data_IF_798353398269
#
_entry.id   IF_798353398269
#
_cell.length_a   1.000
_cell.length_b   1.000
_cell.length_c   1.000
_cell.angle_alpha   90.00
_cell.angle_beta   90.00
_cell.angle_gamma   90.00
#
_symmetry.space_group_name_H-M   'P 1'
#
loop_
_entity.id
_entity.type
_entity.pdbx_description
1 polymer ?
#
# COMPACT_ATOMS: atom_id res chain seq x y z
N UNK A 1 -2.73 -2.93 11.87
CA UNK A 1 -3.66 -2.45 10.66
C UNK A 1 -3.66 -0.97 10.84
N UNK A 2 -3.32 -0.11 9.86
CA UNK A 2 -3.57 1.36 9.79
C UNK A 2 -4.91 1.80 9.10
N UNK A 3 -5.26 2.25 10.02
CA UNK A 3 -6.85 3.22 9.79
C UNK A 3 -6.71 4.48 9.42
N UNK A 4 -7.00 4.80 7.60
CA UNK A 4 -6.84 6.31 7.32
C UNK A 4 -7.68 6.91 7.23
N UNK A 5 -8.12 8.11 7.49
CA UNK A 5 -9.27 9.17 7.36
C UNK A 5 -9.00 10.11 6.33
N UNK A 6 -10.10 10.38 5.81
CA UNK A 6 -9.98 11.80 4.97
C UNK A 6 -8.98 12.81 5.45
N UNK A 7 -8.92 12.97 6.78
CA UNK A 7 -8.27 14.06 7.10
C UNK A 7 -6.94 13.87 7.92
N UNK A 8 -6.17 12.72 7.41
CA UNK A 8 -5.22 11.56 7.60
C UNK A 8 -4.06 12.78 7.52
N UNK A 9 -2.84 12.60 7.91
CA UNK A 9 -2.00 13.24 7.08
C UNK A 9 -1.15 12.42 6.40
N UNK A 10 -0.83 12.18 5.21
CA UNK A 10 -0.32 11.53 4.14
C UNK A 10 0.95 11.23 4.40
N UNK A 11 1.76 11.85 4.88
CA UNK A 11 3.42 12.40 5.76
C UNK A 11 3.79 11.36 6.51
N UNK A 12 2.72 11.76 7.39
CA UNK A 12 2.63 10.59 9.40
C UNK A 12 2.20 9.15 8.72
N UNK A 13 0.88 9.12 7.79
CA UNK A 13 0.34 7.61 7.42
C UNK A 13 2.10 7.01 6.85
N UNK A 14 2.70 7.92 6.07
CA UNK A 14 3.78 6.98 5.60
C UNK A 14 4.98 6.60 6.34
N UNK A 15 4.84 7.03 6.99
CA UNK A 15 6.23 7.14 8.27
C UNK A 15 5.70 6.03 8.86
N UNK A 16 4.35 5.60 9.49
CA UNK A 16 3.92 4.51 10.06
C UNK A 16 4.10 3.28 9.11
N UNK A 17 4.12 3.42 7.91
CA UNK A 17 3.54 2.58 7.09
C UNK A 17 5.17 1.68 6.90
N UNK A 18 6.34 2.78 6.63
CA UNK A 18 7.18 2.14 6.10
C UNK A 18 7.75 1.92 7.54
N UNK A 19 7.65 1.97 9.00
CA UNK A 19 8.30 1.64 10.11
C UNK A 19 7.49 -0.20 10.21
N UNK A 20 5.89 -0.34 9.60
CA UNK A 20 5.49 -1.76 9.95
C UNK A 20 6.46 -2.82 8.28
N UNK A 21 6.43 -1.60 7.21
CA UNK A 21 7.00 -3.04 6.14
C UNK A 21 8.15 -3.05 6.39
N UNK A 22 9.32 -2.38 7.22
CA UNK A 22 10.62 -2.71 7.61
C UNK A 22 10.71 -3.62 8.59
N UNK A 23 9.82 -4.05 9.37
CA UNK A 23 9.85 -5.07 10.37
C UNK A 23 8.92 -6.12 10.02
N UNK A 24 7.62 -6.11 9.22
CA UNK A 24 7.06 -7.37 8.84
C UNK A 24 7.07 -7.69 7.25
N UNK A 25 7.78 -6.59 7.00
CA UNK A 25 7.45 -6.76 5.26
C UNK A 25 5.92 -6.68 4.28
N UNK A 26 5.00 -6.15 5.13
CA UNK A 26 3.31 -5.92 4.54
C UNK A 26 2.79 -5.04 5.90
N UNK A 27 2.11 -4.69 5.42
CA UNK A 27 1.39 -3.51 6.34
C UNK A 27 -0.66 -3.36 5.79
N UNK A 28 -1.32 -3.56 6.27
CA UNK A 28 -2.94 -3.36 6.20
C UNK A 28 -3.12 -2.10 6.76
N UNK A 29 -4.05 -1.63 5.42
CA UNK A 29 -4.67 -0.39 5.18
C UNK A 29 -5.57 -0.05 5.57
N UNK A 30 -6.37 -0.05 6.54
CA UNK A 30 -8.30 0.54 5.97
C UNK A 30 -8.80 1.68 5.71
N UNK A 31 -9.50 1.95 4.70
CA UNK A 31 -10.49 2.89 4.03
C UNK A 31 -11.84 3.10 4.03
N UNK A 32 -12.61 4.09 4.15
CA UNK A 32 -13.57 4.00 3.95
C UNK A 32 -13.69 5.69 3.53
N UNK A 33 -14.73 5.17 2.07
CA UNK A 33 -14.85 6.58 1.83
C UNK A 33 -13.21 7.24 0.61
N UNK A 34 -13.65 7.78 -0.65
CA UNK A 34 -13.01 8.45 -1.21
C UNK A 34 -11.99 9.60 -0.93
N UNK A 35 -12.20 10.10 0.01
CA UNK A 35 -11.59 11.09 1.06
C UNK A 35 -10.26 10.18 1.36
N UNK A 36 -10.58 9.41 2.52
CA UNK A 36 -9.51 8.34 3.13
C UNK A 36 -8.97 7.49 2.12
N UNK A 37 -9.27 7.54 0.58
CA UNK A 37 -8.70 6.09 0.09
C UNK A 37 -7.64 6.66 -0.62
N UNK A 38 -7.82 8.60 -0.52
CA UNK A 38 -6.67 9.28 -1.59
C UNK A 38 -5.97 9.59 -0.86
N UNK A 39 -5.61 9.45 0.70
CA UNK A 39 -4.89 9.91 1.37
C UNK A 39 -3.78 8.73 1.69
N UNK A 40 -4.89 7.64 1.70
CA UNK A 40 -4.29 6.31 2.10
C UNK A 40 -3.12 6.05 0.34
N UNK A 41 -3.52 6.27 -0.79
CA UNK A 41 -2.48 6.51 -1.84
C UNK A 41 -2.06 7.03 -1.99
N UNK A 42 -1.80 8.32 -1.19
CA UNK A 42 -0.96 9.23 -1.08
C UNK A 42 0.44 8.88 0.08
N UNK A 43 -0.29 8.55 0.80
CA UNK A 43 0.87 8.08 1.74
C UNK A 43 1.85 6.94 1.16
N UNK A 44 0.84 5.74 0.85
CA UNK A 44 1.60 4.54 -0.01
C UNK A 44 2.83 5.34 -0.66
N UNK A 45 2.70 6.46 -1.89
CA UNK A 45 3.29 6.95 -2.46
C UNK A 45 5.08 7.29 -2.00
N UNK A 46 4.20 8.23 -0.83
CA UNK A 46 5.73 8.72 -0.15
C UNK A 46 6.00 7.62 0.80
N UNK A 47 5.52 6.44 1.40
CA UNK A 47 6.22 5.19 1.67
C UNK A 47 7.11 4.35 1.00
N UNK A 48 6.53 4.55 -0.53
CA UNK A 48 7.66 3.52 -1.03
C UNK A 48 9.18 4.87 -1.46
N UNK A 49 9.25 5.86 -1.66
CA UNK A 49 10.50 6.93 -1.09
C UNK A 49 11.07 6.26 -0.30
N UNK A 50 10.47 5.96 1.07
CA UNK A 50 11.28 6.14 1.77
C UNK A 50 12.33 4.70 2.35
N UNK A 51 11.33 3.18 1.55
CA UNK A 51 12.03 2.37 1.86
C UNK A 51 12.59 1.80 0.37
N UNK A 52 12.60 2.77 -0.72
CA UNK A 52 12.89 1.91 -2.26
C UNK A 52 14.86 1.87 -1.80
N UNK A 53 15.09 2.70 -1.00
CA UNK A 53 16.67 3.00 -1.15
C UNK A 53 17.24 1.52 -0.02
N UNK A 54 16.50 0.77 0.49
CA UNK A 54 16.74 -0.31 1.25
C UNK A 54 16.36 -1.46 0.28
N UNK A 55 15.92 -1.05 -1.38
CA UNK A 55 15.74 -2.24 -1.97
C UNK A 55 14.11 -2.86 -1.82
N UNK A 56 13.73 -2.04 -1.29
CA UNK A 56 11.96 -2.95 -0.82
C UNK A 56 11.36 -1.82 -2.03
N UNK A 57 10.54 -2.77 -2.99
CA UNK A 57 9.83 -1.41 -3.33
C UNK A 57 8.32 -2.47 -2.98
N UNK A 58 6.63 -1.66 -3.49
CA UNK A 58 5.87 -1.99 -3.17
C UNK A 58 4.75 -2.19 -4.02
N UNK A 59 3.78 -3.32 -3.79
CA UNK A 59 2.31 -3.65 -4.56
C UNK A 59 1.82 -3.32 -3.30
N UNK A 60 0.58 -3.21 -3.59
CA UNK A 60 -0.70 -2.94 -2.71
C UNK A 60 -1.89 -3.51 -3.40
N UNK A 61 -2.43 -4.47 -2.59
CA UNK A 61 -3.49 -5.42 -3.15
C UNK A 61 -5.19 -5.00 -2.45
N UNK A 62 -5.85 -4.42 -2.92
CA UNK A 62 -7.48 -3.76 -2.66
C UNK A 62 -8.19 -5.00 -2.56
N UNK A 63 -8.91 -4.92 -1.47
CA UNK A 63 -9.95 -5.74 -1.07
C UNK A 63 -10.96 -4.82 -0.48
N UNK A 64 -12.06 -5.67 -0.96
CA UNK A 64 -13.59 -5.18 0.34
C UNK A 64 -13.66 -5.69 1.79
N UNK A 65 -13.88 -4.99 2.27
CA UNK A 65 -14.22 -5.28 3.90
C UNK A 65 -15.46 -4.81 4.47
N UNK A 66 -16.29 -5.71 4.83
CA UNK A 66 -17.51 -5.40 5.67
C UNK A 66 -17.22 -4.64 7.21
N UNK A 67 -17.33 -3.26 7.60
CA UNK A 67 -17.46 -3.25 8.71
C UNK A 67 -18.33 -2.71 9.41
N UNK A 68 -18.39 -2.10 10.49
CA UNK A 68 -19.12 -1.84 11.15
C UNK A 68 -18.96 0.01 12.02
N UNK A 69 -19.87 0.96 11.83
CA UNK A 69 -19.44 2.16 12.42
C UNK A 69 -20.15 2.81 13.22
N UNK A 70 -20.66 3.29 14.70
CA UNK A 70 -21.90 3.50 15.04
C UNK A 70 -22.87 2.79 14.65
N UNK A 71 -22.56 1.41 14.79
CA UNK A 71 -24.23 0.14 14.66
C UNK A 71 -24.36 0.30 13.24
N UNK A 72 -23.89 1.01 12.03
CA UNK A 72 -23.97 1.00 10.43
C UNK A 72 -23.36 0.07 10.17
N UNK A 73 -23.71 -0.76 9.04
CA UNK A 73 -22.79 -1.55 8.24
C UNK A 73 -22.29 -0.91 7.39
N UNK A 74 -20.71 -0.66 7.28
CA UNK A 74 -20.19 -0.09 5.74
C UNK A 74 -19.38 -0.64 5.10
N UNK A 75 -19.14 -0.66 4.17
CA UNK A 75 -18.14 -0.94 2.67
C UNK A 75 -17.11 -0.42 3.15
N UNK A 76 -15.87 -0.97 3.61
CA UNK A 76 -14.72 -0.17 3.69
C UNK A 76 -13.30 -0.89 2.35
N UNK A 77 -12.52 -0.41 2.54
CA UNK A 77 -11.47 -0.85 1.47
C UNK A 77 -10.40 -1.26 2.35
N UNK A 78 -9.57 -2.73 2.60
CA UNK A 78 -8.58 -3.22 2.84
C UNK A 78 -7.15 -2.95 1.73
N UNK A 79 -6.38 -2.31 1.72
CA UNK A 79 -5.07 -2.37 1.16
C UNK A 79 -3.88 -2.81 1.93
N UNK A 80 -3.60 -3.87 1.31
CA UNK A 80 -2.68 -4.79 1.77
C UNK A 80 -1.27 -4.28 0.61
N UNK A 81 -0.50 -3.56 1.17
CA UNK A 81 0.89 -2.88 0.72
C UNK A 81 1.99 -3.72 1.71
N UNK A 82 2.48 -4.41 0.41
CA UNK A 82 3.40 -5.30 1.30
C UNK A 82 4.71 -5.40 -0.42
N UNK A 83 5.78 -5.64 0.14
CA UNK A 83 6.81 -6.07 -0.59
C UNK A 83 7.39 -6.93 -2.03
N UNK A 84 7.29 -6.04 -2.68
CA UNK A 84 7.14 -6.55 -4.10
C UNK A 84 7.92 -7.42 -4.37
N UNK A 85 9.32 -7.86 -4.39
CA UNK A 85 10.32 -8.28 -4.42
C UNK A 85 10.51 -9.81 -3.36
N UNK A 86 9.77 -9.78 -2.48
CA UNK A 86 10.33 -10.13 -0.99
C UNK A 86 9.77 -11.65 -1.12
N UNK A 87 8.60 -12.01 -2.24
CA UNK A 87 8.35 -12.98 -2.10
C UNK A 87 8.50 -13.65 -3.27
N UNK A 88 9.66 -14.68 -3.92
CA UNK A 88 9.43 -15.07 -5.11
C UNK A 88 10.63 -14.05 -6.04
N UNK A 89 11.35 -13.22 -5.41
CA UNK A 89 11.63 -12.07 -5.92
C UNK A 89 12.64 -12.21 -7.35
N UNK A 90 11.89 -11.38 -8.30
CA UNK A 90 11.69 -11.48 -9.83
C UNK A 90 13.56 -11.12 -9.71
N UNK A 91 13.78 -12.74 -10.15
CA UNK A 91 15.26 -12.22 -10.41
C UNK A 91 15.80 -11.31 -11.65
N UNK A 92 16.85 -10.66 -11.34
CA UNK A 92 17.34 -9.71 -12.11
C UNK A 92 16.63 -10.06 -13.80
N UNK A 93 16.96 -11.29 -14.52
CA UNK A 93 16.48 -11.53 -15.64
C UNK A 93 15.08 -11.79 -15.70
N UNK A 94 14.47 -12.12 -15.15
CA UNK A 94 12.87 -11.91 -14.98
C UNK A 94 12.56 -10.70 -15.06
N UNK A 95 13.34 -9.56 -14.81
CA UNK A 95 12.22 -8.25 -15.34
C UNK A 95 12.14 -7.93 -16.69
N UNK A 96 11.28 -7.73 -17.04
CA UNK A 96 10.79 -7.71 -18.32
C UNK A 96 11.30 -6.71 -19.10
N UNK A 97 11.81 -7.11 -20.21
CA UNK A 97 12.26 -5.95 -20.80
C UNK A 97 11.18 -5.10 -20.93
N UNK A 98 12.01 -3.90 -21.40
CA UNK A 98 11.20 -2.09 -21.61
C UNK A 98 9.83 -2.45 -22.91
N UNK A 99 10.36 -3.39 -24.14
CA UNK A 99 9.11 -3.74 -25.05
C UNK A 99 7.80 -4.50 -24.69
N UNK A 100 8.56 -4.98 -23.73
CA UNK A 100 7.27 -6.23 -22.62
C UNK A 100 6.48 -5.13 -21.74
N UNK A 101 7.25 -4.30 -21.32
CA UNK A 101 6.06 -3.02 -20.48
C UNK A 101 5.77 -2.31 -21.21
N UNK A 102 6.32 -2.38 -22.39
CA UNK A 102 5.59 -1.33 -23.24
C UNK A 102 4.17 -1.95 -23.72
N UNK A 103 4.59 -3.01 -24.06
CA UNK A 103 3.49 -3.88 -24.52
C UNK A 103 2.23 -3.65 -23.54
N UNK A 104 2.36 -4.15 -22.54
CA UNK A 104 1.66 -4.23 -21.71
C UNK A 104 0.53 -2.78 -21.04
N UNK A 105 1.17 -1.76 -21.78
CA UNK A 105 0.29 -0.70 -21.71
C UNK A 105 -1.06 -0.74 -22.02
#
# INVERSE_FOLDING_TARGET
MLKVSSKSSPNAVAGAMASVLRQTGAVEVQVVGAGALNQAVKAMAIARGFVVSSGIDLICVPNFADIEIDGQSRTALRLLVEHRGGIGQLPADADVEPGELEGAE
#
